data_IF_892325039236
#
_entry.id   IF_892325039236
#
_cell.length_a   1.000
_cell.length_b   1.000
_cell.length_c   1.000
_cell.angle_alpha   90.00
_cell.angle_beta   90.00
_cell.angle_gamma   90.00
#
_symmetry.space_group_name_H-M   'P 1'
#
loop_
_entity.id
_entity.type
_entity.pdbx_description
1 polymer ?
#
# COMPACT_ATOMS: atom_id res chain seq x y z
N UNK A 1 33.68 -26.60 16.59
CA UNK A 1 35.16 -27.36 16.90
C UNK A 1 35.98 -26.22 16.72
N UNK A 2 36.37 -25.40 15.88
CA UNK A 2 37.49 -24.33 15.74
C UNK A 2 37.47 -23.66 16.74
N UNK A 3 36.84 -23.66 17.85
CA UNK A 3 37.49 -22.47 19.12
C UNK A 3 37.16 -22.77 20.02
N UNK A 4 38.24 -22.54 20.96
CA UNK A 4 38.05 -23.17 22.31
C UNK A 4 37.26 -21.76 23.47
N UNK A 5 37.16 -20.50 22.78
CA UNK A 5 36.95 -19.99 23.41
C UNK A 5 36.48 -18.38 22.13
N UNK A 6 35.26 -17.39 22.29
CA UNK A 6 34.86 -16.53 21.63
C UNK A 6 35.50 -15.66 20.96
N UNK A 7 37.34 -15.55 21.18
CA UNK A 7 37.92 -14.38 20.99
C UNK A 7 38.89 -15.66 19.71
N UNK A 8 38.53 -16.94 20.02
CA UNK A 8 39.65 -17.82 19.05
C UNK A 8 38.89 -17.77 17.99
N UNK A 9 37.48 -17.71 18.20
CA UNK A 9 36.69 -18.46 16.92
C UNK A 9 36.38 -16.66 16.33
N UNK A 10 36.43 -15.84 17.07
CA UNK A 10 36.64 -14.21 16.01
C UNK A 10 37.46 -14.16 15.54
N UNK A 11 39.03 -14.16 15.99
CA UNK A 11 40.22 -14.47 15.17
C UNK A 11 40.11 -15.30 13.85
N UNK A 12 40.10 -16.66 14.26
CA UNK A 12 39.84 -17.45 13.01
C UNK A 12 39.08 -17.18 11.82
N UNK A 13 37.25 -16.84 12.43
CA UNK A 13 37.05 -16.17 11.23
C UNK A 13 37.05 -14.84 10.54
N UNK A 14 37.70 -14.01 10.93
CA UNK A 14 38.28 -12.99 10.38
C UNK A 14 39.42 -13.12 9.47
N UNK A 15 40.00 -14.11 9.85
CA UNK A 15 41.62 -14.87 9.04
C UNK A 15 41.32 -15.04 8.06
N UNK A 16 40.32 -16.30 7.96
CA UNK A 16 39.09 -17.34 7.11
C UNK A 16 39.11 -16.14 6.09
N UNK A 17 38.13 -15.21 6.49
CA UNK A 17 37.60 -14.06 5.17
C UNK A 17 38.59 -13.00 4.67
N UNK A 18 39.29 -12.93 5.35
CA UNK A 18 40.43 -12.07 4.70
C UNK A 18 41.10 -12.76 3.95
N UNK A 19 41.21 -14.01 3.78
CA UNK A 19 42.03 -14.97 2.96
C UNK A 19 40.95 -14.98 1.67
N UNK A 20 39.70 -15.38 2.14
CA UNK A 20 38.42 -15.47 0.77
C UNK A 20 38.53 -13.99 0.02
N UNK A 21 38.55 -12.99 0.61
CA UNK A 21 38.72 -11.52 0.00
C UNK A 21 39.80 -11.18 -0.28
N UNK A 22 41.13 -11.75 0.03
CA UNK A 22 42.43 -11.52 -0.76
C UNK A 22 42.27 -12.06 -2.15
N UNK A 23 41.89 -13.10 -2.26
CA UNK A 23 41.79 -14.41 -3.30
C UNK A 23 40.74 -13.96 -4.14
N UNK A 24 39.98 -12.20 -4.10
CA UNK A 24 38.87 -11.73 -4.99
C UNK A 24 37.30 -12.62 -4.67
N UNK A 25 37.20 -13.69 -3.91
CA UNK A 25 35.92 -14.16 -3.38
C UNK A 25 34.53 -12.89 -2.83
N UNK A 26 33.77 -13.19 -2.95
CA UNK A 26 32.50 -12.74 -2.41
C UNK A 26 32.12 -13.62 -1.71
N UNK A 27 32.01 -13.22 0.12
CA UNK A 27 31.25 -14.32 0.66
C UNK A 27 30.34 -13.78 1.36
N UNK A 28 29.28 -15.02 1.43
CA UNK A 28 27.76 -15.04 1.89
C UNK A 28 27.70 -16.13 2.89
N UNK A 29 27.67 -15.62 4.30
CA UNK A 29 27.44 -17.09 5.20
C UNK A 29 26.23 -16.70 5.80
N UNK A 30 25.53 -17.27 6.67
CA UNK A 30 24.14 -16.99 7.40
C UNK A 30 24.37 -17.38 8.75
N UNK A 31 24.08 -16.94 9.65
CA UNK A 31 23.97 -17.03 11.13
C UNK A 31 22.52 -17.03 11.69
N UNK A 32 22.09 -17.46 12.75
CA UNK A 32 20.59 -17.54 13.25
C UNK A 32 20.97 -16.81 14.69
N UNK A 33 20.01 -15.97 14.85
CA UNK A 33 19.84 -14.77 15.42
C UNK A 33 19.49 -15.45 17.48
N UNK A 34 19.93 -15.96 17.91
CA UNK A 34 20.03 -16.22 19.57
C UNK A 34 20.51 -14.91 20.55
N UNK A 35 19.43 -14.58 21.53
CA UNK A 35 19.33 -13.93 22.73
C UNK A 35 20.88 -14.39 23.51
N UNK A 36 20.85 -15.62 23.59
CA UNK A 36 22.04 -16.45 24.06
C UNK A 36 23.23 -16.48 23.52
N UNK A 37 23.62 -16.07 22.20
CA UNK A 37 24.98 -15.89 21.25
C UNK A 37 24.60 -15.07 20.38
N UNK A 38 25.02 -13.79 20.96
CA UNK A 38 24.91 -12.20 19.84
C UNK A 38 25.52 -12.34 18.86
N UNK A 39 25.02 -11.82 17.84
CA UNK A 39 26.55 -12.42 16.48
C UNK A 39 26.92 -10.53 16.09
N UNK A 40 26.89 -9.84 17.47
CA UNK A 40 27.33 -8.45 17.41
C UNK A 40 28.76 -8.73 16.66
N UNK A 41 29.42 -9.59 16.70
CA UNK A 41 31.03 -9.80 15.91
C UNK A 41 30.72 -9.97 14.46
N UNK A 42 30.30 -10.91 14.27
CA UNK A 42 29.76 -11.35 12.57
C UNK A 42 29.71 -9.85 11.83
N UNK A 43 28.45 -9.70 12.74
CA UNK A 43 28.18 -7.74 12.00
C UNK A 43 29.18 -7.02 11.86
N UNK A 44 30.22 -7.10 12.83
CA UNK A 44 31.05 -6.01 12.77
C UNK A 44 31.80 -6.11 11.47
N UNK A 45 32.23 -7.34 11.16
CA UNK A 45 32.59 -8.19 10.07
C UNK A 45 32.96 -7.78 8.63
N UNK A 46 31.50 -7.75 8.65
CA UNK A 46 30.29 -7.62 7.33
C UNK A 46 30.68 -6.58 6.52
N UNK A 47 30.27 -6.55 5.67
CA UNK A 47 29.88 -5.66 4.06
C UNK A 47 28.87 -5.13 4.49
N UNK A 48 28.05 -6.17 4.28
CA UNK A 48 26.74 -6.53 4.22
C UNK A 48 25.97 -6.53 5.32
N UNK A 49 24.70 -6.73 5.87
CA UNK A 49 24.30 -7.22 6.70
C UNK A 49 22.40 -7.46 5.94
N UNK A 50 22.12 -8.95 5.87
CA UNK A 50 20.72 -9.14 5.96
C UNK A 50 20.06 -9.21 6.70
N UNK A 51 19.06 -8.64 7.34
CA UNK A 51 18.45 -9.71 8.46
C UNK A 51 16.56 -10.01 7.46
N UNK A 52 16.68 -11.05 8.15
CA UNK A 52 15.34 -12.31 7.45
C UNK A 52 14.52 -12.47 8.76
N UNK A 53 13.53 -11.81 8.79
CA UNK A 53 12.73 -12.14 10.18
C UNK A 53 11.28 -13.08 9.55
N UNK A 54 10.77 -13.25 10.69
CA UNK A 54 9.50 -14.21 10.23
C UNK A 54 8.41 -13.55 11.61
N UNK A 55 7.28 -13.08 11.48
CA UNK A 55 6.13 -12.48 11.86
C UNK A 55 5.06 -13.66 11.49
N UNK A 56 4.47 -13.13 12.53
CA UNK A 56 2.71 -13.87 12.38
C UNK A 56 2.37 -13.67 11.00
N UNK A 57 2.22 -12.48 10.56
CA UNK A 57 2.14 -11.44 9.61
C UNK A 57 2.67 -12.36 8.11
N UNK A 58 3.88 -12.90 8.06
CA UNK A 58 4.71 -13.13 7.10
C UNK A 58 6.01 -13.10 7.15
N UNK A 59 6.57 -12.75 6.29
CA UNK A 59 8.29 -13.01 5.90
C UNK A 59 8.80 -11.44 6.00
N UNK A 60 9.51 -10.84 6.51
CA UNK A 60 10.09 -9.39 6.15
C UNK A 60 11.80 -9.65 5.39
N UNK A 61 12.21 -8.64 5.00
CA UNK A 61 13.72 -8.75 4.97
C UNK A 61 13.77 -7.19 4.83
N UNK A 62 14.99 -6.72 5.70
CA UNK A 62 15.83 -5.69 5.76
C UNK A 62 17.11 -5.57 5.63
N UNK A 63 17.64 -4.50 5.88
CA UNK A 63 18.86 -4.58 5.55
C UNK A 63 19.67 -3.08 6.64
N UNK A 64 20.23 -3.76 7.52
CA UNK A 64 21.09 -2.85 8.48
C UNK A 64 22.13 -2.51 8.24
N UNK A 65 22.85 -2.84 7.45
CA UNK A 65 24.19 -2.53 7.01
C UNK A 65 24.41 -2.59 5.92
N UNK A 66 25.23 -1.82 4.94
CA UNK A 66 25.62 -2.24 3.53
C UNK A 66 26.65 -1.33 3.35
N UNK A 67 28.01 -1.22 2.99
CA UNK A 67 29.27 -0.67 2.45
C UNK A 67 29.44 -0.91 1.45
N UNK A 68 29.27 0.78 0.72
CA UNK A 68 29.54 0.84 -0.92
C UNK A 68 28.27 1.67 -1.63
N UNK A 69 27.08 1.26 -1.06
CA UNK A 69 25.83 2.24 -1.69
C UNK A 69 25.27 2.63 -0.53
N UNK A 70 24.31 3.36 -0.96
CA UNK A 70 22.88 3.55 -0.13
C UNK A 70 22.09 2.43 -0.10
N UNK A 71 21.22 2.45 0.47
CA UNK A 71 20.09 1.32 0.55
C UNK A 71 18.63 1.73 1.27
N UNK A 72 17.47 1.40 0.91
CA UNK A 72 16.26 1.17 2.00
C UNK A 72 16.21 0.86 2.73
N UNK A 73 16.29 2.19 3.62
CA UNK A 73 15.94 1.33 4.99
C UNK A 73 14.28 0.79 5.21
N UNK A 74 14.38 0.39 6.53
CA UNK A 74 13.24 -0.74 6.73
C UNK A 74 12.81 -1.87 6.83
N UNK A 75 12.08 -2.54 6.95
CA UNK A 75 11.07 -3.98 6.67
C UNK A 75 10.59 -4.11 5.27
N UNK A 76 10.81 -4.85 4.66
CA UNK A 76 10.37 -5.05 3.13
C UNK A 76 9.58 -6.30 3.31
N UNK A 77 8.31 -6.69 3.13
CA UNK A 77 7.58 -7.51 2.99
C UNK A 77 8.04 -9.02 2.16
N UNK A 78 8.08 -9.92 2.56
CA UNK A 78 8.77 -10.75 1.87
C UNK A 78 8.04 -12.33 1.59
N UNK A 79 7.80 -13.05 -0.01
CA UNK A 79 6.94 -13.72 -0.12
C UNK A 79 8.65 -14.91 -0.87
N UNK A 80 8.53 -16.34 -0.50
CA UNK A 80 9.25 -17.45 -1.35
C UNK A 80 8.08 -18.38 -1.67
N UNK A 81 8.03 -18.00 -2.97
CA UNK A 81 7.10 -18.62 -4.10
C UNK A 81 7.95 -19.67 -4.87
N UNK A 82 7.01 -20.42 -5.83
CA UNK A 82 8.06 -21.69 -6.96
C UNK A 82 8.95 -20.59 -7.86
N UNK A 83 9.12 -19.82 -7.91
CA UNK A 83 9.81 -18.81 -8.86
C UNK A 83 10.63 -17.88 -7.98
N UNK A 84 10.76 -18.56 -7.10
CA UNK A 84 11.71 -18.10 -5.99
C UNK A 84 11.38 -16.78 -5.01
N UNK A 85 12.37 -15.99 -4.53
CA UNK A 85 12.00 -14.94 -3.51
C UNK A 85 11.51 -13.95 -4.37
N UNK A 86 10.46 -13.53 -3.71
CA UNK A 86 9.37 -11.86 -4.09
C UNK A 86 9.83 -10.80 -2.86
N UNK A 87 10.59 -9.71 -3.49
CA UNK A 87 10.39 -9.01 -2.41
C UNK A 87 9.60 -7.46 -2.67
N UNK A 88 8.76 -7.50 -1.93
CA UNK A 88 7.75 -5.82 -2.04
C UNK A 88 8.21 -4.75 -0.47
N UNK A 89 9.02 -3.54 -1.66
CA UNK A 89 9.71 -2.46 -1.02
C UNK A 89 8.59 -1.84 -0.29
N UNK A 90 8.67 -1.48 0.94
CA UNK A 90 7.90 -0.44 0.99
C UNK A 90 7.94 0.55 0.83
N UNK A 91 6.74 1.29 0.47
CA UNK A 91 6.33 2.55 -0.14
C UNK A 91 7.15 3.82 0.98
N UNK A 92 8.00 4.43 -0.44
CA UNK A 92 8.33 5.80 -0.16
C UNK A 92 7.57 6.97 -0.84
N UNK A 93 7.43 8.22 -0.28
CA UNK A 93 6.65 9.19 -0.78
C UNK A 93 7.60 9.36 -1.83
N UNK A 94 7.30 9.98 -3.22
CA UNK A 94 8.01 10.18 -4.07
C UNK A 94 8.38 11.81 -3.95
N UNK A 95 9.32 12.29 -3.85
CA UNK A 95 9.56 13.76 -3.84
C UNK A 95 9.30 14.42 -4.95
N UNK A 96 8.77 14.05 -6.18
CA UNK A 96 8.22 14.57 -7.24
C UNK A 96 6.85 15.61 -6.77
N UNK A 97 7.13 16.55 -6.72
CA UNK A 97 5.63 17.24 -7.23
C UNK A 97 5.22 17.36 -8.26
N UNK A 98 4.57 16.98 -8.82
CA UNK A 98 3.66 17.62 -10.09
C UNK A 98 3.36 18.89 -10.69
N UNK A 99 3.19 19.18 -11.27
CA UNK A 99 2.82 20.55 -11.78
C UNK A 99 0.91 20.79 -11.04
N UNK A 100 0.10 21.08 -10.33
CA UNK A 100 -0.96 20.73 -9.64
C UNK A 100 -1.49 21.54 -10.48
N UNK A 101 -2.64 21.31 -11.02
CA UNK A 101 -3.82 21.56 -12.42
C UNK A 101 -5.00 21.21 -11.11
N UNK A 102 -5.40 23.14 -11.38
CA UNK A 102 -6.81 23.15 -10.75
C UNK A 102 -7.87 22.73 -11.52
N UNK A 103 -8.14 21.12 -11.46
CA UNK A 103 -9.35 20.78 -12.53
C UNK A 103 -10.18 19.77 -11.66
N UNK A 104 -11.12 20.42 -11.63
CA UNK A 104 -12.25 19.47 -10.74
C UNK A 104 -13.12 18.38 -11.48
N UNK A 105 -13.47 17.27 -10.80
CA UNK A 105 -13.64 15.82 -11.54
C UNK A 105 -15.27 16.09 -11.03
N UNK A 106 -15.77 16.25 -12.09
CA UNK A 106 -17.84 16.29 -11.61
C UNK A 106 -18.21 14.93 -11.34
N UNK A 107 -19.04 14.97 -10.84
CA UNK A 107 -20.38 13.57 -10.31
C UNK A 107 -21.00 13.23 -11.07
N UNK A 108 -21.20 13.93 -11.80
CA UNK A 108 -22.29 13.89 -13.48
C UNK A 108 -23.50 14.26 -12.60
N UNK A 109 -24.06 14.61 -11.45
CA UNK A 109 -25.04 14.75 -10.83
C UNK A 109 -24.84 16.67 -10.72
N UNK A 110 -25.78 17.36 -11.35
CA UNK A 110 -25.61 19.01 -11.37
C UNK A 110 -25.65 19.65 -9.83
N UNK A 111 -26.77 19.10 -9.17
CA UNK A 111 -27.21 19.37 -7.33
C UNK A 111 -25.58 19.18 -6.56
N UNK A 112 -24.97 18.14 -7.23
CA UNK A 112 -23.89 17.81 -6.33
C UNK A 112 -22.77 18.37 -6.42
N UNK A 113 -22.62 18.25 -8.31
CA UNK A 113 -21.65 19.62 -8.41
C UNK A 113 -21.92 21.41 -8.07
N UNK A 114 -22.88 21.50 -7.82
CA UNK A 114 -23.03 22.75 -7.14
C UNK A 114 -22.14 22.34 -5.77
N UNK A 115 -23.40 21.92 -5.51
CA UNK A 115 -22.37 21.97 -3.61
C UNK A 115 -20.73 21.60 -3.73
N UNK A 116 -20.53 21.36 -4.78
CA UNK A 116 -18.81 20.69 -4.50
C UNK A 116 -18.35 22.25 -5.35
N UNK A 117 -18.90 22.92 -5.48
CA UNK A 117 -18.24 24.05 -6.80
C UNK A 117 -17.46 23.61 -7.93
N UNK A 118 -18.59 22.33 -8.88
CA UNK A 118 -17.76 22.04 -9.90
C UNK A 118 -17.29 20.26 -9.82
N UNK A 119 -17.31 20.00 -8.17
CA UNK A 119 -16.82 18.66 -8.46
C UNK A 119 -15.94 18.56 -7.64
N UNK A 120 -15.09 16.98 -7.48
CA UNK A 120 -13.70 16.81 -6.25
C UNK A 120 -12.73 17.67 -7.15
N UNK A 121 -11.98 17.64 -6.42
CA UNK A 121 -10.45 18.20 -7.09
C UNK A 121 -9.98 17.61 -7.57
N UNK A 122 -8.67 16.99 -8.69
CA UNK A 122 -8.05 16.28 -8.98
C UNK A 122 -6.74 16.10 -8.65
N UNK A 123 -6.41 15.15 -8.59
CA UNK A 123 -4.98 14.39 -7.46
C UNK A 123 -5.04 14.93 -5.75
N UNK A 124 -6.63 15.04 -5.39
CA UNK A 124 -6.50 15.34 -4.09
C UNK A 124 -7.18 13.60 -3.61
N UNK A 125 -7.05 13.87 -2.11
CA UNK A 125 -7.79 12.29 -1.65
C UNK A 125 -8.79 13.19 -1.04
N UNK A 126 -10.02 12.49 -1.26
CA UNK A 126 -11.10 12.77 -0.76
C UNK A 126 -12.02 11.58 0.11
N UNK A 127 -12.50 12.09 1.32
CA UNK A 127 -13.30 11.02 1.83
C UNK A 127 -14.55 11.05 2.11
N UNK A 128 -15.18 10.20 1.73
CA UNK A 128 -16.92 9.84 1.89
C UNK A 128 -17.00 9.46 2.89
N UNK A 129 -17.78 9.82 4.16
CA UNK A 129 -17.95 9.41 5.33
C UNK A 129 -19.36 8.96 5.63
N UNK A 130 -20.30 8.20 6.43
CA UNK A 130 -21.88 7.94 6.95
C UNK A 130 -21.49 6.76 7.22
N UNK A 131 -22.93 6.76 7.77
CA UNK A 131 -23.46 5.38 8.52
C UNK A 131 -23.53 3.92 7.07
N UNK A 132 -23.55 2.95 7.38
CA UNK A 132 -23.99 1.68 6.41
C UNK A 132 -24.93 2.02 5.54
N UNK A 133 -24.75 1.95 4.58
CA UNK A 133 -26.42 1.89 3.53
C UNK A 133 -27.02 2.84 2.97
N UNK A 134 -25.87 4.21 3.37
CA UNK A 134 -26.36 5.79 3.02
C UNK A 134 -25.96 5.78 1.54
N UNK A 135 -25.35 5.26 1.12
CA UNK A 135 -24.81 5.58 -0.74
C UNK A 135 -23.45 5.78 -1.02
N UNK A 136 -22.36 5.39 0.16
CA UNK A 136 -21.38 6.06 0.23
C UNK A 136 -20.61 5.47 -1.34
N UNK A 137 -20.67 4.15 -1.52
CA UNK A 137 -20.05 3.46 -2.63
C UNK A 137 -20.70 3.53 -3.80
N UNK A 138 -21.81 3.77 -3.89
CA UNK A 138 -22.70 4.84 -5.14
C UNK A 138 -22.35 5.80 -5.49
N UNK A 139 -22.13 6.58 -4.83
CA UNK A 139 -21.50 8.44 -4.56
C UNK A 139 -20.07 8.48 -5.37
N UNK A 140 -19.26 7.04 -4.92
CA UNK A 140 -17.78 6.77 -5.26
C UNK A 140 -17.86 6.70 -6.62
N UNK A 141 -18.46 5.09 -7.11
CA UNK A 141 -18.99 4.97 -8.47
C UNK A 141 -19.71 5.77 -9.30
N UNK A 142 -20.42 6.69 -9.14
CA UNK A 142 -21.07 7.83 -10.01
C UNK A 142 -19.84 8.88 -10.45
N UNK A 143 -18.84 9.46 -9.65
CA UNK A 143 -17.60 9.75 -9.78
C UNK A 143 -16.63 9.15 -11.29
N UNK A 144 -16.43 8.01 -11.15
CA UNK A 144 -16.35 6.75 -12.07
C UNK A 144 -16.57 6.75 -13.12
N UNK A 145 -17.93 6.84 -13.01
CA UNK A 145 -18.97 6.85 -14.55
C UNK A 145 -19.01 8.26 -15.28
N UNK A 146 -18.45 9.50 -14.40
CA UNK A 146 -18.22 10.39 -15.27
C UNK A 146 -16.80 10.21 -15.67
N UNK A 147 -16.11 9.61 -14.82
CA UNK A 147 -14.43 9.86 -15.70
C UNK A 147 -14.59 8.83 -16.84
N UNK A 148 -15.33 7.68 -16.51
CA UNK A 148 -15.05 6.32 -18.02
C UNK A 148 -15.60 7.23 -19.08
N UNK A 149 -16.95 8.53 -19.20
CA UNK A 149 -17.45 8.88 -20.22
C UNK A 149 -15.81 9.96 -20.56
N UNK A 150 -15.47 10.74 -20.03
CA UNK A 150 -14.09 10.93 -20.33
C UNK A 150 -12.98 10.41 -21.11
N UNK A 151 -13.09 8.87 -21.13
CA UNK A 151 -11.84 7.83 -21.53
C UNK A 151 -10.80 7.65 -20.45
N UNK A 152 -11.15 8.08 -18.72
CA UNK A 152 -10.55 8.29 -17.86
C UNK A 152 -10.46 6.86 -17.40
N UNK A 153 -9.25 5.76 -16.78
CA UNK A 153 -9.80 4.87 -16.37
C UNK A 153 -9.45 4.97 -14.75
N UNK A 154 -10.43 3.98 -14.06
CA UNK A 154 -10.75 4.05 -12.74
C UNK A 154 -10.33 2.47 -12.12
N UNK A 155 -9.89 2.46 -10.90
CA UNK A 155 -9.94 1.35 -9.95
C UNK A 155 -10.96 1.63 -8.37
N UNK A 156 -11.48 0.33 -8.06
CA UNK A 156 -12.24 -0.05 -6.71
C UNK A 156 -11.15 -0.95 -6.60
N UNK A 157 -10.99 -0.84 -5.01
CA UNK A 157 -10.48 -1.78 -4.22
C UNK A 157 -11.70 -2.29 -3.41
N UNK A 158 -12.55 -3.27 -2.99
CA UNK A 158 -13.57 -3.35 -2.37
C UNK A 158 -12.53 -4.77 -1.29
N UNK A 159 -13.20 -4.53 -0.28
CA UNK A 159 -12.79 -5.68 0.92
C UNK A 159 -14.14 -6.28 1.75
N UNK A 160 -15.43 -5.57 1.66
CA UNK A 160 -16.28 -6.50 1.77
C UNK A 160 -17.52 -6.83 1.10
N UNK A 161 -17.00 -6.20 0.01
CA UNK A 161 -18.44 -6.61 -1.20
C UNK A 161 -18.03 -7.40 -2.11
N UNK A 162 -18.27 -8.28 -2.88
CA UNK A 162 -17.63 -8.82 -3.80
C UNK A 162 -17.99 -7.52 -5.16
N UNK A 163 -17.23 -8.49 -5.88
CA UNK A 163 -17.27 -7.64 -7.46
C UNK A 163 -18.57 -7.85 -7.83
N UNK A 164 -19.09 -8.93 -7.95
CA UNK A 164 -20.51 -9.52 -9.11
C UNK A 164 -21.53 -8.71 -8.24
N UNK A 165 -21.89 -8.39 -6.29
CA UNK A 165 -22.75 -7.67 -6.16
C UNK A 165 -22.53 -6.65 -5.81
N UNK A 166 -21.41 -5.88 -6.09
CA UNK A 166 -21.03 -4.16 -6.17
C UNK A 166 -21.13 -4.07 -7.97
N UNK A 167 -21.36 -4.81 -8.94
CA UNK A 167 -21.72 -4.53 -10.32
C UNK A 167 -23.47 -4.43 -10.13
N UNK A 168 -24.23 -5.78 -9.83
CA UNK A 168 -25.60 -5.77 -9.74
C UNK A 168 -26.20 -4.62 -9.09
N UNK A 169 -26.00 -4.70 -7.81
CA UNK A 169 -26.48 -3.01 -7.19
C UNK A 169 -26.32 -1.51 -7.89
N UNK A 170 -24.73 -1.73 -8.82
CA UNK A 170 -24.65 -0.60 -9.32
C UNK A 170 -25.71 -0.41 -11.09
N UNK A 171 -26.00 -1.53 -11.38
CA UNK A 171 -26.92 -1.39 -12.45
C UNK A 171 -27.99 -1.80 -12.00
N UNK A 172 -28.55 -2.01 -11.17
CA UNK A 172 -30.36 -1.78 -10.55
C UNK A 172 -30.65 -0.67 -10.31
N UNK A 173 -29.17 0.83 -10.10
CA UNK A 173 -29.59 1.84 -10.20
C UNK A 173 -29.25 2.59 -11.60
N UNK A 174 -29.23 1.89 -12.36
CA UNK A 174 -28.78 2.39 -14.03
C UNK A 174 -27.08 3.16 -14.42
N UNK A 175 -26.39 2.99 -13.28
CA UNK A 175 -24.78 2.65 -13.30
C UNK A 175 -24.26 1.55 -14.02
N UNK A 176 -23.41 1.61 -15.08
CA UNK A 176 -23.43 0.45 -16.19
C UNK A 176 -22.03 -0.17 -16.08
N UNK A 177 -21.39 -0.05 -15.21
CA UNK A 177 -20.66 -0.57 -14.23
C UNK A 177 -19.56 -1.93 -14.90
N UNK A 178 -21.16 -2.89 -15.82
CA UNK A 178 -20.87 -4.26 -16.03
C UNK A 178 -19.93 -3.48 -18.04
N UNK A 179 -20.43 -2.71 -18.43
CA UNK A 179 -20.21 -2.06 -19.48
C UNK A 179 -18.76 -0.85 -18.94
N UNK A 180 -18.56 -0.65 -18.54
CA UNK A 180 -17.19 0.06 -18.24
C UNK A 180 -16.13 -0.35 -17.58
N UNK A 181 -16.16 -1.90 -17.17
CA UNK A 181 -15.55 -3.02 -17.51
C UNK A 181 -15.04 -3.37 -18.19
N UNK A 182 -15.73 -3.51 -19.18
CA UNK A 182 -15.71 -4.50 -20.35
C UNK A 182 -14.77 -3.60 -21.65
N UNK A 183 -15.36 -2.00 -21.41
CA UNK A 183 -14.36 -1.43 -22.36
C UNK A 183 -13.08 -0.92 -21.31
N UNK A 184 -12.75 -1.47 -20.12
CA UNK A 184 -11.18 -1.34 -19.41
C UNK A 184 -11.11 0.20 -19.13
N UNK A 185 -12.62 1.12 -18.80
CA UNK A 185 -12.49 1.88 -18.22
C UNK A 185 -12.62 1.84 -16.41
N UNK A 186 -12.90 0.68 -16.07
CA UNK A 186 -12.80 0.55 -14.74
C UNK A 186 -12.47 -1.29 -14.50
N UNK A 187 -11.53 -0.78 -13.30
CA UNK A 187 -11.48 -2.29 -12.42
C UNK A 187 -12.04 -2.72 -11.07
N UNK A 188 -12.87 -3.69 -10.91
CA UNK A 188 -13.31 -3.69 -9.99
C UNK A 188 -12.04 -5.52 -8.77
N UNK A 189 -11.74 -4.69 -8.16
CA UNK A 189 -10.84 -5.65 -7.32
C UNK A 189 -10.85 -5.95 -5.85
N UNK A 190 -11.73 -7.23 -5.73
CA UNK A 190 -11.73 -7.67 -4.43
C UNK A 190 -10.41 -8.03 -3.61
N UNK A 191 -10.55 -7.84 -2.71
CA UNK A 191 -9.45 -8.34 -1.63
C UNK A 191 -9.33 -8.46 -0.60
N UNK A 192 -8.95 -10.26 -0.85
CA UNK A 192 -9.56 -11.46 0.35
C UNK A 192 -8.31 -10.44 1.19
N UNK A 193 -9.23 -11.10 2.53
CA UNK A 193 -9.02 -10.77 3.98
C UNK A 193 -8.13 -11.60 4.39
N UNK A 194 -6.30 -11.25 4.83
CA UNK A 194 -5.09 -11.65 5.39
C UNK A 194 -4.30 -11.96 4.01
N UNK A 195 -4.53 -11.48 2.28
CA UNK A 195 -4.23 -12.46 1.87
C UNK A 195 -3.06 -11.45 1.39
N UNK A 196 -3.03 -10.20 1.74
CA UNK A 196 -1.86 -9.36 1.38
C UNK A 196 -1.24 -9.03 2.32
N UNK A 197 0.14 -8.19 2.64
CA UNK A 197 0.69 -7.16 3.21
C UNK A 197 0.35 -6.33 2.81
N UNK A 198 0.84 -4.94 3.35
CA UNK A 198 0.14 -3.68 3.09
C UNK A 198 0.98 -3.14 1.64
N UNK A 199 2.32 -3.85 1.89
CA UNK A 199 3.45 -3.41 0.81
C UNK A 199 2.86 -4.27 -0.16
N UNK A 200 2.68 -5.14 -0.31
CA UNK A 200 1.71 -6.00 -1.49
C UNK A 200 0.82 -5.43 -2.35
N UNK A 201 0.01 -5.33 -1.28
CA UNK A 201 -1.79 -4.13 -1.91
C UNK A 201 -1.18 -3.01 -2.14
N UNK A 202 0.29 -2.29 -1.87
CA UNK A 202 0.81 -1.39 -2.26
C UNK A 202 1.42 -1.28 -3.69
N UNK A 203 2.04 -2.59 -4.23
CA UNK A 203 2.23 -2.54 -5.45
C UNK A 203 1.25 -3.05 -5.93
N UNK A 204 -0.21 -3.73 -5.88
CA UNK A 204 -0.97 -3.70 -6.62
C UNK A 204 -2.05 -2.38 -7.14
N UNK A 205 -1.78 -1.79 -6.45
CA UNK A 205 -2.34 -0.61 -6.60
C UNK A 205 -1.28 0.51 -7.50
N UNK A 206 0.22 0.72 -7.19
CA UNK A 206 0.92 1.03 -8.35
C UNK A 206 1.03 0.88 -9.22
N UNK A 207 1.13 -0.70 -9.46
CA UNK A 207 0.73 -1.14 -10.79
C UNK A 207 -0.44 -0.66 -11.74
N UNK A 208 -1.72 -0.61 -11.11
CA UNK A 208 -3.28 0.01 -11.93
C UNK A 208 -2.30 1.76 -11.96
N UNK A 209 -1.61 2.35 -11.04
CA UNK A 209 -1.00 3.65 -11.51
C UNK A 209 -0.88 3.61 -12.42
N UNK A 210 0.82 3.31 -12.23
CA UNK A 210 1.70 3.35 -13.29
C UNK A 210 1.52 2.44 -14.37
N UNK A 211 1.20 1.18 -14.93
CA UNK A 211 1.48 0.90 -15.88
C UNK A 211 -0.12 0.93 -16.55
N UNK A 212 -1.71 1.07 -16.05
CA UNK A 212 -2.98 0.98 -16.40
C UNK A 212 -3.10 2.76 -16.73
N UNK A 213 -2.69 3.33 -15.85
CA UNK A 213 -2.31 4.80 -15.92
C UNK A 213 -4.23 5.05 -15.68
N UNK A 214 -4.21 4.38 -13.98
CA UNK A 214 -5.67 4.90 -13.90
C UNK A 214 -5.71 6.74 -13.28
N UNK A 215 -6.60 6.99 -13.35
CA UNK A 215 -6.71 8.35 -12.63
C UNK A 215 -7.81 8.42 -11.33
N UNK A 216 -8.04 7.19 -11.51
CA UNK A 216 -9.21 7.61 -10.13
C UNK A 216 -8.83 6.20 -9.17
N UNK A 217 -8.42 5.97 -8.14
CA UNK A 217 -8.46 4.95 -7.23
C UNK A 217 -10.00 5.50 -6.01
N UNK A 218 -10.72 3.81 -5.46
CA UNK A 218 -11.21 3.98 -4.66
C UNK A 218 -11.11 2.70 -3.50
N UNK A 219 -10.70 3.37 -2.59
CA UNK A 219 -10.98 1.91 -1.22
C UNK A 219 -12.13 2.07 -0.42
N UNK A 220 -12.87 0.62 -0.71
CA UNK A 220 -13.99 0.89 -0.23
C UNK A 220 -14.01 -0.58 0.96
N UNK A 221 -14.23 -0.61 2.08
CA UNK A 221 -14.14 0.69 2.83
C UNK A 221 -12.37 0.78 3.48
N UNK A 222 -12.20 2.17 4.65
CA UNK A 222 -10.99 2.26 5.24
C UNK A 222 -10.73 0.91 6.06
N UNK A 223 -12.14 0.84 7.10
CA UNK A 223 -12.49 0.07 7.85
C UNK A 223 -12.19 -1.74 7.19
N UNK A 224 -12.31 -1.69 6.35
CA UNK A 224 -12.15 -3.07 5.70
C UNK A 224 -10.39 -3.16 5.24
N UNK A 225 -9.98 -2.29 5.12
CA UNK A 225 -8.89 -2.03 4.30
C UNK A 225 -7.78 -2.65 5.84
N UNK A 226 -8.26 -1.64 6.92
CA UNK A 226 -7.38 -2.17 8.33
C UNK A 226 -7.45 -3.35 8.81
N UNK A 227 -8.97 -3.83 8.49
CA UNK A 227 -9.04 -5.51 8.87
C UNK A 227 -8.75 -6.69 8.11
N UNK A 228 -8.66 -6.05 6.69
CA UNK A 228 -7.70 -7.34 5.35
C UNK A 228 -6.55 -7.32 5.52
N UNK A 229 -5.64 -6.32 5.76
CA UNK A 229 -4.27 -6.36 5.82
C UNK A 229 -3.88 -6.66 6.42
N UNK A 230 -2.47 -7.47 6.41
CA UNK A 230 -1.23 -7.82 7.75
C UNK A 230 -0.87 -6.74 7.84
N UNK A 231 -0.36 -6.11 9.14
CA UNK A 231 0.52 -5.28 9.64
C UNK A 231 0.24 -4.48 11.07
N UNK A 232 1.66 -3.81 10.95
CA UNK A 232 1.03 -3.47 12.64
C UNK A 232 0.26 -1.57 13.08
N UNK A 233 0.70 -1.40 11.36
CA UNK A 233 -0.08 0.08 11.01
C UNK A 233 -0.55 0.61 9.67
N UNK A 234 -2.06 0.18 9.34
CA UNK A 234 -2.99 0.20 8.31
C UNK A 234 -2.67 1.44 8.39
N UNK A 235 -2.90 2.16 9.27
CA UNK A 235 -3.64 3.79 8.99
C UNK A 235 -2.08 4.72 8.11
N UNK A 236 -0.71 4.34 8.47
CA UNK A 236 0.48 5.07 8.00
C UNK A 236 0.61 4.43 6.93
N UNK A 237 0.46 3.22 6.80
CA UNK A 237 0.47 2.24 5.00
C UNK A 237 -0.44 3.13 4.46
N UNK A 238 -1.53 3.42 4.35
CA UNK A 238 -2.80 4.15 4.16
C UNK A 238 -2.18 5.33 3.48
N UNK A 239 -1.87 6.32 4.76
CA UNK A 239 -1.32 7.55 4.44
C UNK A 239 -0.24 7.47 3.39
N UNK A 240 0.87 6.43 3.42
CA UNK A 240 1.69 6.63 2.57
C UNK A 240 1.47 6.01 1.07
N UNK A 241 0.45 5.61 1.33
CA UNK A 241 -0.08 4.65 -0.16
C UNK A 241 -1.24 6.06 -0.93
N UNK A 242 -2.16 7.02 -0.14
CA UNK A 242 -2.87 7.12 -0.28
C UNK A 242 -1.44 9.48 -1.02
N UNK A 243 -1.06 9.08 -0.23
CA UNK A 243 0.43 10.41 -0.49
C UNK A 243 1.10 10.45 -2.17
N UNK A 244 1.25 8.88 -2.06
CA UNK A 244 1.64 8.37 -3.70
C UNK A 244 1.14 8.41 -4.82
N UNK A 245 -0.36 8.42 -4.60
CA UNK A 245 -1.53 8.43 -5.67
C UNK A 245 -1.70 9.87 -5.88
N UNK A 246 -1.83 10.34 -4.92
CA UNK A 246 -2.07 11.93 -4.80
C UNK A 246 -1.08 12.78 -6.08
N UNK A 247 0.60 12.30 -5.37
CA UNK A 247 1.31 12.99 -6.05
C UNK A 247 1.69 12.25 -7.36
N UNK A 248 1.41 11.24 -7.37
CA UNK A 248 1.47 10.44 -8.98
C UNK A 248 0.61 11.59 -9.72
N UNK A 249 -0.57 12.29 -9.32
CA UNK A 249 -1.66 13.03 -10.12
C UNK A 249 -2.91 11.83 -10.23
N UNK A 250 -3.12 11.33 -9.05
CA UNK A 250 -4.29 10.31 -9.35
C UNK A 250 -5.39 10.61 -7.97
N UNK A 251 -6.50 10.54 -8.07
CA UNK A 251 -7.31 11.36 -7.57
C UNK A 251 -8.36 10.16 -6.62
N UNK A 252 -7.94 9.82 -4.88
CA UNK A 252 -8.39 9.06 -4.22
C UNK A 252 -9.76 8.99 -3.64
N UNK A 253 -10.84 8.20 -3.84
CA UNK A 253 -11.71 8.42 -3.12
C UNK A 253 -11.53 7.09 -1.85
N UNK A 254 -11.66 7.34 -0.44
CA UNK A 254 -11.88 6.61 0.51
C UNK A 254 -13.30 7.23 0.85
N UNK A 255 -13.37 5.27 1.25
CA UNK A 255 -15.38 5.42 1.65
C UNK A 255 -14.86 4.96 3.18
N UNK A 256 -15.51 5.55 3.99
CA UNK A 256 -15.27 5.22 5.41
C UNK A 256 -16.50 5.14 6.36
N UNK A 257 -16.65 4.29 6.59
CA UNK A 257 -18.33 4.14 7.55
C UNK A 257 -17.70 4.63 9.21
N UNK A 258 -18.62 5.18 9.17
CA UNK A 258 -19.25 5.97 10.77
C UNK A 258 -19.81 4.87 11.23
N UNK A 259 -20.03 5.22 12.64
CA UNK A 259 -21.52 4.11 13.56
C UNK A 259 -21.94 5.73 13.96
N UNK A 260 -23.39 5.40 14.15
CA UNK A 260 -24.30 6.87 14.77
C UNK A 260 -23.84 6.55 16.38
N UNK A 261 -23.20 7.47 16.42
CA UNK A 261 -23.33 7.40 18.21
C UNK A 261 -24.65 8.40 18.59
N UNK A 262 -24.93 7.96 19.56
CA UNK A 262 -26.53 9.49 20.02
C UNK A 262 -25.49 10.50 20.80
N UNK A 263 -25.57 11.38 19.72
CA UNK A 263 -25.43 12.82 20.58
C UNK A 263 -24.14 13.44 19.88
N UNK A 264 -23.84 13.70 18.42
CA UNK A 264 -22.89 13.59 17.45
C UNK A 264 -22.15 13.02 16.12
N UNK A 265 -22.46 13.11 15.40
CA UNK A 265 -21.30 12.82 14.03
C UNK A 265 -20.26 12.78 14.74
N UNK A 266 -19.37 11.59 14.77
CA UNK A 266 -17.94 11.47 15.08
C UNK A 266 -17.78 11.64 13.32
N UNK A 267 -17.37 12.48 12.82
CA UNK A 267 -16.89 12.38 11.18
C UNK A 267 -16.24 11.67 10.72
N UNK A 268 -14.74 11.47 11.99
CA UNK A 268 -14.19 10.42 11.36
C UNK A 268 -13.58 9.30 13.12
N UNK A 269 -13.34 8.26 12.50
CA UNK A 269 -12.82 7.52 13.34
C UNK A 269 -11.00 8.23 13.82
N UNK A 270 -10.50 8.41 14.88
CA UNK A 270 -9.56 8.72 15.54
C UNK A 270 -8.22 8.55 13.83
N UNK A 271 -7.73 9.53 13.74
CA UNK A 271 -6.92 9.09 12.70
C UNK A 271 -6.89 9.31 11.16
N UNK A 272 -8.48 9.17 10.89
CA UNK A 272 -8.18 9.32 9.14
C UNK A 272 -8.42 10.31 8.67
N UNK A 273 -8.84 11.13 9.28
CA UNK A 273 -9.10 13.01 8.49
C UNK A 273 -7.87 13.61 8.23
N UNK A 274 -6.47 13.32 8.59
CA UNK A 274 -5.38 13.91 8.04
C UNK A 274 -5.27 12.87 6.93
N UNK A 275 -5.31 12.01 6.23
CA UNK A 275 -5.19 11.46 5.64
C UNK A 275 -6.29 11.92 3.92
N UNK A 276 -6.89 12.93 3.77
CA UNK A 276 -7.44 13.49 3.16
C UNK A 276 -7.55 15.10 2.96
N UNK A 277 -7.50 15.34 1.97
CA UNK A 277 -7.93 16.81 1.66
C UNK A 277 -9.05 17.19 1.78
N UNK A 278 -9.95 16.80 1.60
CA UNK A 278 -11.43 16.83 1.44
C UNK A 278 -12.36 15.86 2.24
N UNK A 279 -13.35 16.31 3.27
CA UNK A 279 -14.10 15.69 3.80
C UNK A 279 -15.56 15.22 3.49
#
# INVERSE_FOLDING_TARGET
>A
YLANDEFQFRKQTLSFLRFLTDKGATVLFTSEFSDQEPDDDLQFMCDGIINLEFFAEGRSIALSKYRGSGFRFGEHSMRITPKGVKIYPRLRPMLREKEYIHETISSGVPEMDEILHGGIERGTATIISGPSGVGKTTLGIQFMKEAAGRGERSVVYTFEESEESLINRCESINIPVRSMINTGMLSVVQVEPLRYSPEEFAQLVRKEVDDNQSKIVMIDSTSGYKLSLRGEDPVSHLHSLSKYMTRSGVTVILINEVEEVSGGLKITEIGISYLADNI
#
